data_IF_821354117855
#
_entry.id   IF_821354117855
#
_cell.length_a   1.000
_cell.length_b   1.000
_cell.length_c   1.000
_cell.angle_alpha   90.00
_cell.angle_beta   90.00
_cell.angle_gamma   90.00
#
_symmetry.space_group_name_H-M   'P 1'
#
loop_
_entity.id
_entity.type
_entity.pdbx_description
1 polymer ?
#
# COMPACT_ATOMS: atom_id res chain seq x y z
N UNK A 1 15.23 15.44 1.96
CA UNK A 1 13.52 15.69 2.38
C UNK A 1 12.97 15.11 1.57
N UNK A 2 13.09 14.49 -0.02
CA UNK A 2 12.23 13.74 -0.82
C UNK A 2 12.67 12.29 -0.84
N UNK A 3 14.06 12.37 -0.39
CA UNK A 3 14.20 10.82 0.35
C UNK A 3 13.66 10.18 1.30
N UNK A 4 13.63 10.82 2.21
CA UNK A 4 12.69 10.36 3.73
C UNK A 4 11.33 9.80 3.20
N UNK A 5 10.81 10.85 2.23
CA UNK A 5 9.60 10.73 2.02
C UNK A 5 9.05 8.69 1.22
N UNK A 6 10.20 9.06 0.18
CA UNK A 6 10.12 7.52 -0.08
C UNK A 6 10.59 6.50 0.66
N UNK A 7 11.18 6.53 1.30
CA UNK A 7 12.10 5.79 2.32
C UNK A 7 11.36 5.20 3.29
N UNK A 8 9.97 5.97 3.86
CA UNK A 8 8.73 5.88 4.47
C UNK A 8 7.77 5.13 3.72
N UNK A 9 7.26 6.33 2.91
CA UNK A 9 6.16 5.24 1.85
C UNK A 9 6.35 4.29 1.06
N UNK A 10 7.56 3.89 0.72
CA UNK A 10 7.56 2.86 -0.03
C UNK A 10 7.14 1.49 0.42
N UNK A 11 8.13 1.72 1.69
CA UNK A 11 7.91 0.26 2.55
C UNK A 11 6.57 0.12 3.17
N UNK A 12 5.70 1.06 3.56
CA UNK A 12 4.68 1.13 4.12
C UNK A 12 3.19 0.58 2.57
N UNK A 13 3.84 0.86 1.64
CA UNK A 13 3.00 0.58 0.48
C UNK A 13 2.89 -0.78 0.17
N UNK A 14 4.38 -1.55 0.35
CA UNK A 14 5.18 -2.45 0.20
C UNK A 14 4.01 -3.69 1.39
N UNK A 15 4.26 -3.16 2.77
CA UNK A 15 3.90 -3.92 3.67
C UNK A 15 2.31 -4.30 3.52
N UNK A 16 1.78 -2.84 3.28
CA UNK A 16 0.11 -3.18 2.89
C UNK A 16 -0.19 -4.24 1.74
N UNK A 17 0.19 -4.14 0.64
CA UNK A 17 0.44 -5.03 -0.26
C UNK A 17 0.50 -6.62 0.12
N UNK A 18 1.50 -6.30 0.89
CA UNK A 18 1.60 -8.38 1.39
C UNK A 18 0.66 -8.79 2.13
N UNK A 19 -0.16 -7.64 2.95
CA UNK A 19 -1.49 -7.71 3.59
C UNK A 19 -2.92 -7.86 3.07
N UNK A 20 -3.06 -6.95 1.82
CA UNK A 20 -4.20 -7.88 0.72
C UNK A 20 -3.62 -8.67 0.02
N UNK A 21 -2.54 -9.36 0.07
CA UNK A 21 -2.41 -10.79 -0.75
C UNK A 21 -2.69 -11.94 0.55
N UNK A 22 -2.27 -11.63 1.37
CA UNK A 22 -2.62 -12.76 2.65
C UNK A 22 -3.76 -12.74 2.54
N UNK A 23 -4.79 -11.78 2.75
CA UNK A 23 -6.17 -11.52 2.93
C UNK A 23 -6.94 -12.42 1.54
N UNK A 24 -6.59 -12.32 0.47
CA UNK A 24 -7.23 -12.81 -0.78
C UNK A 24 -6.84 -14.37 -0.44
N UNK A 25 -5.91 -14.45 0.17
CA UNK A 25 -5.36 -16.43 0.42
C UNK A 25 -6.29 -16.84 1.16
N UNK A 26 -6.41 -15.96 2.73
CA UNK A 26 -7.51 -16.26 2.96
C UNK A 26 -9.21 -16.06 2.78
N UNK A 27 -9.29 -15.68 1.31
CA UNK A 27 -10.70 -15.54 1.26
C UNK A 27 -11.63 -14.40 1.64
N UNK A 28 -10.79 -13.56 2.23
CA UNK A 28 -11.53 -12.33 2.52
C UNK A 28 -10.84 -10.91 1.93
N UNK A 29 -11.56 -10.86 0.42
CA UNK A 29 -11.40 -9.49 -0.30
C UNK A 29 -11.44 -8.67 0.27
N UNK A 30 -12.91 -8.10 0.64
CA UNK A 30 -13.21 -6.91 1.83
C UNK A 30 -12.12 -6.21 1.90
N UNK A 31 -11.22 -6.95 3.56
CA UNK A 31 -10.22 -6.77 3.95
C UNK A 31 -8.97 -6.73 3.14
N UNK A 32 -8.67 -7.30 1.97
CA UNK A 32 -7.47 -7.22 0.79
C UNK A 32 -7.95 -5.87 0.24
N UNK A 33 -9.39 -5.49 -0.15
CA UNK A 33 -9.46 -4.47 -0.52
C UNK A 33 -8.68 -3.08 0.61
N UNK A 34 -9.05 -3.30 1.79
CA UNK A 34 -8.42 -1.87 2.56
C UNK A 34 -7.14 -1.92 2.81
N UNK A 35 -6.62 -3.09 2.59
CA UNK A 35 -5.03 -2.59 2.52
C UNK A 35 -4.65 -2.17 1.04
N UNK A 36 -4.90 -2.84 0.21
CA UNK A 36 -4.58 -1.92 -1.27
C UNK A 36 -5.00 -0.51 -1.60
N UNK A 37 -6.29 0.13 -0.74
CA UNK A 37 -6.56 1.59 -0.23
C UNK A 37 -5.79 2.17 0.35
N UNK A 38 -5.06 1.05 1.47
CA UNK A 38 -4.14 1.68 2.22
C UNK A 38 -2.36 1.65 1.52
N UNK A 39 -2.46 0.93 0.66
CA UNK A 39 -1.24 1.08 -0.34
C UNK A 39 -1.58 2.00 -1.08
N UNK A 40 -2.30 2.87 -2.00
CA UNK A 40 -2.24 3.79 -2.92
C UNK A 40 -2.67 4.91 -2.32
N UNK A 41 -2.88 5.09 -0.94
CA UNK A 41 -2.69 6.57 -0.12
C UNK A 41 -1.22 6.71 0.03
N UNK A 42 -0.32 5.22 0.41
CA UNK A 42 1.17 5.67 0.42
C UNK A 42 1.80 6.26 -0.45
N UNK A 43 1.54 5.31 -1.99
CA UNK A 43 2.09 6.03 -3.20
C UNK A 43 2.07 7.20 -3.38
N UNK A 44 0.42 7.89 -3.28
CA UNK A 44 -0.31 9.61 -3.34
C UNK A 44 0.95 10.27 -2.70
N UNK A 45 1.32 9.70 -1.16
CA UNK A 45 1.96 10.89 -0.22
C UNK A 45 3.41 10.56 -0.85
N UNK A 46 3.85 9.63 -1.50
CA UNK A 46 5.08 9.34 -2.00
C UNK A 46 5.39 10.19 -3.66
N UNK A 47 4.07 11.18 -3.88
CA UNK A 47 4.07 11.60 -4.96
C UNK A 47 4.18 10.72 -6.53
N UNK A 48 3.90 9.35 -6.35
CA UNK A 48 3.74 8.33 -7.26
C UNK A 48 1.68 8.52 -7.55
N UNK A 49 1.30 9.16 -8.14
CA UNK A 49 0.17 9.71 -9.26
C UNK A 49 -0.16 7.48 -9.97
N UNK A 50 -1.16 6.85 -9.89
CA UNK A 50 -1.49 6.09 -10.45
C UNK A 50 -2.82 6.69 -11.20
N UNK A 51 -2.58 6.57 -12.67
CA UNK A 51 -3.11 7.11 -13.65
C UNK A 51 -4.70 5.97 -13.22
#
# INVERSE_FOLDING_TARGET
MESEIFDLHLPNCWNSIQSALWQLQQGNPEQAKQFLEAAQRSLNKAGIHTN
#
